data_IF_257242784042
#
_entry.id   IF_257242784042
#
_cell.length_a   1.000
_cell.length_b   1.000
_cell.length_c   1.000
_cell.angle_alpha   90.00
_cell.angle_beta   90.00
_cell.angle_gamma   90.00
#
_symmetry.space_group_name_H-M   'P 1'
#
loop_
_entity.id
_entity.type
_entity.pdbx_description
1 polymer ?
#
# COMPACT_ATOMS: atom_id res chain seq x y z
N UNK A 1 -42.59 14.36 10.61
CA UNK A 1 -42.04 13.72 10.87
C UNK A 1 -40.47 14.99 11.11
N UNK A 2 -39.68 14.73 12.55
CA UNK A 2 -38.97 15.60 13.30
C UNK A 2 -37.78 16.29 12.18
N UNK A 3 -37.29 15.40 11.37
CA UNK A 3 -36.61 16.19 10.00
C UNK A 3 -37.18 17.67 9.07
N UNK A 4 -38.29 17.10 8.83
CA UNK A 4 -39.11 18.28 7.71
C UNK A 4 -39.25 19.47 8.91
N UNK A 5 -39.77 19.30 10.13
CA UNK A 5 -39.52 20.54 11.28
C UNK A 5 -38.12 20.98 11.13
N UNK A 6 -37.22 20.24 11.62
CA UNK A 6 -35.97 21.02 11.55
C UNK A 6 -35.68 21.65 10.61
N UNK A 7 -35.73 21.20 9.03
CA UNK A 7 -35.71 21.75 7.86
C UNK A 7 -36.48 23.67 7.80
N UNK A 8 -37.67 23.03 8.46
CA UNK A 8 -38.80 24.13 8.26
C UNK A 8 -38.50 25.67 9.26
N UNK A 9 -37.51 25.09 10.38
CA UNK A 9 -36.85 25.99 11.19
C UNK A 9 -35.48 26.39 10.41
N UNK A 10 -34.38 25.91 9.57
CA UNK A 10 -33.82 26.20 9.36
C UNK A 10 -34.16 27.47 7.68
N UNK A 11 -35.21 26.98 7.53
CA UNK A 11 -35.45 27.88 6.52
C UNK A 11 -35.70 29.23 7.13
N UNK A 12 -36.79 29.59 8.01
CA UNK A 12 -37.54 30.49 8.57
C UNK A 12 -36.49 31.45 9.19
N UNK A 13 -34.82 31.45 9.20
CA UNK A 13 -34.23 32.45 9.66
C UNK A 13 -34.21 33.34 10.64
N UNK A 14 -34.35 32.23 11.69
CA UNK A 14 -34.49 33.00 12.90
C UNK A 14 -33.06 33.09 13.67
N UNK A 15 -32.72 33.69 14.72
CA UNK A 15 -31.44 33.86 15.55
C UNK A 15 -31.39 32.42 16.14
N UNK A 16 -32.26 31.21 16.01
CA UNK A 16 -32.04 30.06 16.63
C UNK A 16 -31.65 29.15 14.90
N UNK A 17 -31.56 29.57 14.05
CA UNK A 17 -30.97 29.17 12.73
C UNK A 17 -29.72 27.55 12.70
N UNK A 18 -28.57 28.13 13.91
CA UNK A 18 -27.63 27.38 14.34
C UNK A 18 -28.24 26.06 15.08
N UNK A 19 -28.82 26.50 16.39
CA UNK A 19 -29.02 25.63 16.90
C UNK A 19 -29.69 24.31 15.93
N UNK A 20 -30.70 24.77 15.19
CA UNK A 20 -31.62 23.87 14.27
C UNK A 20 -30.62 23.09 13.56
N UNK A 21 -29.70 24.09 12.81
CA UNK A 21 -28.38 23.27 12.10
C UNK A 21 -27.67 22.21 12.83
N UNK A 22 -27.75 22.01 14.13
CA UNK A 22 -26.55 21.30 15.10
C UNK A 22 -27.67 19.91 15.84
N UNK A 23 -29.00 20.38 15.48
CA UNK A 23 -30.03 19.22 15.57
C UNK A 23 -30.08 18.58 14.23
N UNK A 24 -30.22 19.09 13.14
CA UNK A 24 -29.83 18.39 12.14
C UNK A 24 -28.84 17.47 11.78
N UNK A 25 -27.79 18.33 12.13
CA UNK A 25 -26.79 17.24 12.13
C UNK A 25 -26.45 16.07 13.20
N UNK A 26 -26.67 16.52 14.00
CA UNK A 26 -26.90 15.18 15.01
C UNK A 26 -28.08 13.86 14.49
N UNK A 27 -29.41 14.36 14.04
CA UNK A 27 -30.06 13.77 13.27
C UNK A 27 -29.60 12.96 11.91
N UNK A 28 -28.71 13.35 11.27
CA UNK A 28 -28.14 13.24 10.31
C UNK A 28 -26.91 11.92 10.30
N UNK A 29 -26.51 11.67 11.80
CA UNK A 29 -25.73 10.86 12.14
C UNK A 29 -26.42 9.17 11.81
N UNK A 30 -27.85 9.26 11.33
CA UNK A 30 -28.25 8.07 11.28
C UNK A 30 -29.08 7.65 9.80
N UNK A 31 -28.45 6.94 9.03
CA UNK A 31 -28.48 6.62 7.67
C UNK A 31 -30.05 6.71 6.79
N UNK A 32 -31.04 5.83 7.79
CA UNK A 32 -32.41 6.51 7.06
C UNK A 32 -32.84 7.73 7.46
N UNK A 33 -32.42 8.31 8.17
CA UNK A 33 -32.52 10.01 8.15
C UNK A 33 -31.73 10.58 6.92
N UNK A 34 -30.70 10.47 6.72
CA UNK A 34 -29.70 10.73 5.26
C UNK A 34 -30.80 10.35 4.25
N UNK A 35 -31.00 9.20 4.44
CA UNK A 35 -31.97 8.84 3.08
C UNK A 35 -33.65 9.76 3.08
N UNK A 36 -33.96 9.99 3.69
CA UNK A 36 -35.21 10.31 4.25
C UNK A 36 -34.93 11.98 3.81
N UNK A 37 -33.76 12.81 4.44
CA UNK A 37 -33.45 14.12 3.81
C UNK A 37 -33.38 14.61 2.95
N UNK A 38 -32.06 13.23 1.84
CA UNK A 38 -31.83 13.65 0.45
C UNK A 38 -33.35 13.92 -0.28
N UNK A 39 -34.41 12.88 0.29
CA UNK A 39 -35.89 12.61 -0.87
C UNK A 39 -36.87 13.47 -0.21
N UNK A 40 -35.92 14.59 0.34
CA UNK A 40 -37.21 16.03 0.92
C UNK A 40 -36.99 16.79 -0.01
N UNK A 41 -38.08 17.51 -0.37
CA UNK A 41 -37.49 18.56 -1.75
C UNK A 41 -37.21 19.68 -0.85
N UNK A 42 -36.12 20.75 -1.78
CA UNK A 42 -35.31 21.73 -1.04
C UNK A 42 -34.44 21.36 0.13
N UNK A 43 -33.93 20.22 0.76
CA UNK A 43 -33.67 19.75 1.62
C UNK A 43 -32.33 20.21 1.11
N UNK A 44 -31.32 19.41 0.19
CA UNK A 44 -30.33 19.91 -0.37
C UNK A 44 -30.47 21.50 -0.46
N UNK A 45 -30.54 21.65 -1.61
CA UNK A 45 -30.98 23.19 -1.56
C UNK A 45 -30.84 24.48 -0.91
N UNK A 46 -31.68 23.90 0.22
CA UNK A 46 -31.61 25.10 1.15
C UNK A 46 -29.89 24.91 2.20
N UNK A 47 -29.30 23.78 2.11
CA UNK A 47 -27.67 23.32 2.63
C UNK A 47 -27.22 24.29 2.03
N UNK A 48 -27.23 24.04 0.38
CA UNK A 48 -26.51 24.53 -0.30
C UNK A 48 -26.78 26.04 -0.12
N UNK A 49 -27.62 26.88 -0.28
CA UNK A 49 -27.57 28.16 0.16
C UNK A 49 -26.99 29.32 1.19
N UNK A 50 -26.71 27.58 2.24
CA UNK A 50 -25.88 28.47 3.80
C UNK A 50 -24.58 28.55 3.22
N UNK A 51 -23.99 27.54 2.08
CA UNK A 51 -22.60 28.03 1.65
C UNK A 51 -22.14 29.43 1.40
N UNK A 52 -23.35 30.35 1.24
CA UNK A 52 -22.99 31.52 0.28
C UNK A 52 -23.45 32.59 1.46
N UNK A 53 -23.83 32.09 3.08
CA UNK A 53 -24.16 32.89 4.17
C UNK A 53 -22.86 34.09 4.40
N UNK A 54 -23.34 35.14 4.34
CA UNK A 54 -22.86 36.37 5.24
C UNK A 54 -22.17 35.65 6.70
N UNK A 55 -22.71 34.89 7.42
CA UNK A 55 -22.55 34.38 8.83
C UNK A 55 -21.68 32.93 8.58
N UNK A 56 -20.34 33.18 8.57
CA UNK A 56 -19.28 32.23 8.91
C UNK A 56 -20.07 30.83 10.29
N UNK A 57 -20.19 31.06 10.79
CA UNK A 57 -20.58 29.89 11.92
C UNK A 57 -22.24 28.90 11.02
N UNK A 58 -23.14 29.68 10.12
CA UNK A 58 -23.40 29.12 9.13
C UNK A 58 -23.15 28.49 8.11
N UNK A 59 -21.95 29.09 7.83
CA UNK A 59 -21.52 27.89 6.62
C UNK A 59 -20.88 26.49 7.02
N UNK A 60 -20.18 26.72 8.30
CA UNK A 60 -19.40 25.61 8.85
C UNK A 60 -20.16 24.93 9.57
N UNK A 61 -21.42 25.12 10.12
CA UNK A 61 -22.81 24.41 11.05
C UNK A 61 -23.34 23.90 9.56
N UNK A 62 -23.62 24.68 7.91
CA UNK A 62 -23.95 23.92 7.18
C UNK A 62 -22.94 22.37 6.60
N UNK A 63 -22.28 22.85 6.42
CA UNK A 63 -21.10 22.14 6.35
C UNK A 63 -20.58 20.72 6.79
N UNK A 64 -20.83 21.14 7.99
CA UNK A 64 -20.95 19.81 8.79
C UNK A 64 -22.15 18.87 8.91
N UNK A 65 -22.98 19.53 8.53
CA UNK A 65 -24.44 18.64 8.16
C UNK A 65 -24.14 17.75 6.86
N UNK A 66 -23.17 18.63 6.16
CA UNK A 66 -23.26 17.94 4.88
C UNK A 66 -21.98 16.67 4.77
N UNK A 67 -21.26 17.01 5.59
CA UNK A 67 -20.30 16.11 6.43
C UNK A 67 -20.83 14.76 6.73
N UNK A 68 -22.03 14.95 7.71
CA UNK A 68 -22.66 13.99 7.71
C UNK A 68 -23.24 12.81 6.85
N UNK A 69 -23.83 13.71 6.01
CA UNK A 69 -24.33 13.07 4.86
C UNK A 69 -23.02 12.27 3.38
N UNK A 70 -22.23 12.75 3.80
CA UNK A 70 -21.10 12.32 3.13
C UNK A 70 -20.49 10.93 3.59
N UNK A 71 -20.86 10.61 4.82
CA UNK A 71 -20.78 9.30 5.33
C UNK A 71 -21.60 8.30 4.79
N UNK A 72 -22.68 8.60 3.93
CA UNK A 72 -23.36 7.32 3.48
C UNK A 72 -22.92 6.48 2.80
N UNK A 73 -22.90 5.25 3.24
CA UNK A 73 -22.99 4.36 2.44
C UNK A 73 -23.93 4.05 1.02
N UNK A 74 -24.74 4.95 0.94
CA UNK A 74 -25.75 4.93 -0.46
C UNK A 74 -25.39 5.86 -1.45
N UNK A 75 -25.07 5.07 -2.62
CA UNK A 75 -24.54 5.98 -3.61
C UNK A 75 -25.81 7.44 -4.21
N UNK A 76 -27.10 7.44 -3.75
CA UNK A 76 -27.97 8.44 -3.93
C UNK A 76 -27.85 9.56 -3.14
N UNK A 77 -27.29 8.86 -2.24
CA UNK A 77 -27.11 10.00 -0.75
C UNK A 77 -25.68 11.13 -1.13
N UNK A 78 -25.05 10.53 -1.73
CA UNK A 78 -24.10 11.30 -2.31
C UNK A 78 -24.07 12.06 -3.77
N UNK A 79 -25.07 11.39 -4.39
CA UNK A 79 -25.21 12.43 -5.09
C UNK A 79 -26.03 13.33 -5.18
N UNK A 80 -27.05 13.08 -4.14
CA UNK A 80 -27.93 14.34 -3.47
C UNK A 80 -26.74 15.49 -3.62
N UNK A 81 -25.79 15.52 -3.13
CA UNK A 81 -24.77 16.32 -2.56
C UNK A 81 -24.17 17.24 -3.67
N UNK A 82 -24.48 16.26 -4.98
CA UNK A 82 -23.35 17.26 -6.12
C UNK A 82 -24.21 19.00 -6.01
N UNK A 83 -25.49 19.29 -6.14
CA UNK A 83 -25.14 20.76 -5.88
C UNK A 83 -24.21 21.58 -5.45
N UNK A 84 -23.68 21.20 -4.37
CA UNK A 84 -22.59 21.72 -3.32
C UNK A 84 -21.35 21.45 -3.66
N UNK A 85 -20.71 20.40 -4.42
CA UNK A 85 -19.34 20.14 -4.68
C UNK A 85 -18.50 21.67 -4.98
N UNK A 86 -19.32 22.67 -6.17
CA UNK A 86 -18.42 23.73 -6.23
C UNK A 86 -18.01 24.68 -5.11
N UNK A 87 -18.96 24.55 -4.20
CA UNK A 87 -19.00 25.49 -3.21
C UNK A 87 -17.84 25.10 -2.17
N UNK A 88 -17.55 23.52 -1.96
CA UNK A 88 -16.75 23.07 -1.48
C UNK A 88 -15.35 23.00 -1.94
N UNK A 89 -15.03 22.54 -3.49
CA UNK A 89 -14.12 23.23 -4.21
C UNK A 89 -12.91 24.41 -3.88
N UNK A 90 -14.67 26.00 -3.78
CA UNK A 90 -13.55 27.22 -3.67
C UNK A 90 -13.68 27.49 -2.74
N UNK A 91 -13.95 26.34 -0.95
CA UNK A 91 -13.51 27.06 -0.22
C UNK A 91 -12.18 26.65 0.29
N UNK A 92 -11.40 25.30 -0.76
CA UNK A 92 -10.67 24.75 -0.06
C UNK A 92 -9.22 25.99 -0.57
N UNK A 93 -9.53 27.01 -0.97
CA UNK A 93 -8.45 28.24 -1.59
C UNK A 93 -8.97 29.26 -0.35
N UNK A 94 -9.65 28.83 1.19
CA UNK A 94 -10.27 29.57 2.34
C UNK A 94 -8.77 29.76 3.25
N UNK A 95 -9.26 30.73 3.82
CA UNK A 95 -8.49 30.98 5.45
C UNK A 95 -8.56 30.03 6.57
N UNK A 96 -9.80 29.69 6.76
CA UNK A 96 -10.27 28.64 7.96
C UNK A 96 -9.56 27.14 7.44
N UNK A 97 -8.73 26.99 8.67
CA UNK A 97 -8.37 25.36 8.82
C UNK A 97 -8.81 24.38 8.82
N UNK A 98 -10.27 24.52 9.74
CA UNK A 98 -11.34 24.29 10.28
C UNK A 98 -12.08 23.72 8.88
N UNK A 99 -12.59 24.56 8.15
CA UNK A 99 -13.37 24.71 7.09
C UNK A 99 -12.98 23.97 5.93
N UNK A 100 -11.70 24.31 5.70
CA UNK A 100 -10.49 23.42 4.54
C UNK A 100 -10.57 22.14 4.70
N UNK A 101 -10.48 21.59 6.06
CA UNK A 101 -10.24 20.80 6.40
C UNK A 101 -11.94 19.33 6.53
N UNK A 102 -12.62 20.17 6.83
CA UNK A 102 -14.02 19.58 6.73
C UNK A 102 -14.40 19.15 5.28
N UNK A 103 -14.11 20.45 4.67
CA UNK A 103 -14.52 20.32 3.10
C UNK A 103 -13.76 18.95 2.29
N UNK A 104 -12.20 19.12 2.61
CA UNK A 104 -11.44 18.02 2.20
C UNK A 104 -12.14 16.68 2.32
N UNK A 105 -12.25 16.28 3.82
CA UNK A 105 -12.93 14.87 4.32
C UNK A 105 -14.16 14.76 3.87
N UNK A 106 -15.30 15.97 3.12
CA UNK A 106 -16.26 15.51 3.08
C UNK A 106 -16.22 15.74 1.58
N UNK A 107 -15.47 16.09 0.58
CA UNK A 107 -15.24 15.55 -0.90
C UNK A 107 -14.42 14.33 -1.19
N UNK A 108 -13.43 14.11 0.21
CA UNK A 108 -13.15 12.42 -0.02
C UNK A 108 -13.67 11.21 0.18
N UNK A 109 -14.94 11.66 1.34
CA UNK A 109 -16.11 10.44 1.13
C UNK A 109 -17.26 10.48 0.03
N UNK A 110 -17.55 11.54 -0.67
CA UNK A 110 -17.95 11.80 -1.25
C UNK A 110 -17.83 11.21 -2.61
N UNK A 111 -16.48 11.48 -3.21
CA UNK A 111 -15.67 10.77 -4.21
C UNK A 111 -15.96 8.83 -4.13
N UNK A 112 -15.68 8.61 -2.82
CA UNK A 112 -15.75 7.08 -2.45
C UNK A 112 -17.24 6.52 -3.39
N UNK A 113 -18.41 6.83 -3.24
CA UNK A 113 -19.24 5.84 -2.95
C UNK A 113 -20.21 6.23 -4.41
N UNK A 114 -19.90 7.69 -5.26
CA UNK A 114 -20.45 7.64 -6.09
C UNK A 114 -19.69 7.88 -7.44
N UNK A 115 -19.67 7.34 -8.59
CA UNK A 115 -18.89 7.58 -9.90
C UNK A 115 -19.26 9.00 -10.50
N UNK A 116 -20.75 9.56 -10.39
CA UNK A 116 -21.29 10.30 -10.72
C UNK A 116 -20.92 11.92 -10.55
N UNK A 117 -20.42 11.81 -9.12
CA UNK A 117 -19.55 12.63 -8.12
C UNK A 117 -17.84 12.88 -8.69
N UNK A 118 -17.23 11.88 -9.07
CA UNK A 118 -15.95 11.92 -9.30
C UNK A 118 -16.28 12.81 -11.01
N UNK A 119 -17.19 11.96 -11.69
CA UNK A 119 -17.68 12.64 -12.74
C UNK A 119 -17.59 14.18 -12.89
N UNK A 120 -18.53 14.45 -12.14
CA UNK A 120 -18.64 16.12 -11.95
C UNK A 120 -17.63 16.73 -11.54
N UNK A 121 -16.58 16.34 -10.64
CA UNK A 121 -15.72 16.92 -10.30
C UNK A 121 -14.30 17.38 -10.50
N UNK A 122 -14.28 16.35 -11.22
CA UNK A 122 -13.13 16.00 -12.52
C UNK A 122 -13.29 17.77 -13.15
N UNK A 123 -14.13 17.83 -13.93
CA UNK A 123 -14.33 18.80 -15.51
C UNK A 123 -14.48 20.21 -14.20
N UNK A 124 -15.05 20.18 -12.96
CA UNK A 124 -14.92 21.04 -11.53
C UNK A 124 -13.89 21.44 -11.42
N UNK A 125 -12.37 20.70 -11.75
CA UNK A 125 -10.76 21.26 -11.38
C UNK A 125 -10.25 20.82 -10.43
N UNK A 126 -10.94 19.34 -9.56
CA UNK A 126 -10.55 19.21 -8.14
C UNK A 126 -9.21 19.03 -8.48
N UNK A 127 -8.45 18.38 -9.09
CA UNK A 127 -7.09 18.10 -9.40
C UNK A 127 -6.03 19.38 -9.45
N UNK A 128 -6.85 20.52 -10.51
CA UNK A 128 -5.94 21.42 -9.56
C UNK A 128 -5.88 21.90 -8.58
N UNK A 129 -7.17 22.25 -7.99
CA UNK A 129 -7.61 22.85 -6.53
C UNK A 129 -6.47 22.05 -5.91
N UNK A 130 -6.68 20.42 -5.54
CA UNK A 130 -5.90 19.65 -4.84
C UNK A 130 -4.33 19.79 -5.05
N UNK A 131 -3.83 20.20 -5.90
CA UNK A 131 -2.50 20.74 -6.64
C UNK A 131 -1.88 21.74 -5.92
N UNK A 132 -3.12 22.76 -5.55
CA UNK A 132 -2.46 24.07 -4.28
C UNK A 132 -2.79 23.58 -3.32
N UNK A 133 -4.10 22.68 -2.82
CA UNK A 133 -3.78 22.27 -1.54
C UNK A 133 -2.58 22.07 -0.73
N UNK A 134 -2.06 20.81 -1.61
CA UNK A 134 -0.82 20.27 -1.03
C UNK A 134 0.27 21.08 -0.83
N UNK A 135 0.42 22.77 -1.10
CA UNK A 135 1.70 23.24 -0.51
C UNK A 135 1.13 24.15 0.76
N UNK A 136 -0.46 24.03 1.33
CA UNK A 136 -0.35 24.10 2.53
C UNK A 136 1.02 24.02 3.89
N UNK A 137 0.80 24.83 4.94
CA UNK A 137 1.64 24.49 6.00
C UNK A 137 1.08 23.93 6.85
N UNK A 138 -0.26 23.55 6.41
CA UNK A 138 -0.66 23.06 7.59
C UNK A 138 -0.78 21.20 7.60
N UNK A 139 -0.31 20.78 8.49
CA UNK A 139 -0.67 19.02 8.22
C UNK A 139 -1.58 18.67 8.00
N UNK A 140 -2.69 18.96 8.54
CA UNK A 140 -4.29 18.38 8.62
C UNK A 140 -4.93 18.95 7.02
N UNK A 141 -4.06 20.03 6.40
CA UNK A 141 -4.79 20.37 5.43
C UNK A 141 -4.19 19.05 4.14
N UNK A 142 -2.66 18.64 4.04
CA UNK A 142 -2.06 18.43 3.71
C UNK A 142 -2.48 16.66 3.70
N UNK A 143 -3.02 16.31 4.60
CA UNK A 143 -3.52 14.80 5.30
C UNK A 143 -4.86 14.49 4.50
N UNK A 144 -5.77 15.99 4.44
CA UNK A 144 -7.28 15.86 3.97
C UNK A 144 -6.79 15.77 2.28
N UNK A 145 -5.80 16.19 1.81
CA UNK A 145 -5.66 16.06 0.33
C UNK A 145 -4.84 15.10 0.16
N UNK A 146 -3.99 14.04 0.47
CA UNK A 146 -3.42 13.06 0.49
C UNK A 146 -4.90 11.67 0.38
N UNK A 147 -6.08 12.22 1.57
CA UNK A 147 -7.04 11.19 1.66
C UNK A 147 -7.86 11.31 0.51
N UNK A 148 -8.07 12.67 -0.11
CA UNK A 148 -9.02 12.95 -1.49
C UNK A 148 -8.50 12.58 -2.79
N UNK A 149 -6.81 12.36 -3.04
CA UNK A 149 -6.21 11.77 -3.74
C UNK A 149 -6.23 10.80 -3.89
N UNK A 150 -6.49 9.74 -2.54
CA UNK A 150 -6.45 8.09 -2.53
C UNK A 150 -7.28 7.36 -2.79
N UNK A 151 -8.58 8.70 -2.20
CA UNK A 151 -10.18 8.16 -2.81
C UNK A 151 -10.19 7.94 -4.22
N UNK A 152 -9.86 8.97 -4.86
CA UNK A 152 -9.94 9.51 -6.18
C UNK A 152 -8.81 7.95 -6.92
N UNK A 153 -7.72 7.97 -6.91
CA UNK A 153 -6.95 6.89 -7.29
C UNK A 153 -7.50 5.35 -7.08
N UNK A 154 -8.15 5.18 -6.25
CA UNK A 154 -8.86 3.78 -6.41
C UNK A 154 -9.60 3.57 -7.18
N UNK A 155 -10.20 4.20 -7.77
CA UNK A 155 -11.15 4.05 -8.30
C UNK A 155 -11.02 3.59 -9.74
N UNK A 156 -12.03 2.93 -10.14
CA UNK A 156 -12.39 1.89 -11.32
C UNK A 156 -11.56 2.62 -12.89
N UNK A 157 -12.17 4.05 -13.02
CA UNK A 157 -11.52 5.08 -14.09
C UNK A 157 -10.34 5.31 -13.50
N UNK A 158 -9.77 5.29 -12.45
CA UNK A 158 -8.72 6.40 -12.41
C UNK A 158 -7.55 6.11 -13.09
N UNK A 159 -6.90 4.97 -13.97
CA UNK A 159 -5.62 4.53 -14.90
C UNK A 159 -6.04 5.60 -16.23
N UNK A 160 -7.34 5.95 -16.33
CA UNK A 160 -7.56 6.57 -17.37
C UNK A 160 -8.09 7.91 -17.39
N UNK A 161 -8.93 8.26 -16.70
CA UNK A 161 -9.36 9.77 -16.69
C UNK A 161 -8.63 10.47 -15.11
N UNK A 162 -7.68 9.85 -14.36
CA UNK A 162 -7.41 10.44 -13.32
C UNK A 162 -5.80 10.50 -13.07
N UNK A 163 -5.50 9.51 -13.06
CA UNK A 163 -4.10 9.20 -13.23
C UNK A 163 -3.45 9.92 -14.13
N UNK A 164 -3.76 10.01 -15.47
CA UNK A 164 -2.74 10.94 -16.47
C UNK A 164 -3.06 12.62 -15.68
N UNK A 165 -4.55 13.19 -15.37
CA UNK A 165 -4.25 14.53 -14.86
C UNK A 165 -3.51 14.75 -13.41
N UNK A 166 -3.06 13.60 -12.75
CA UNK A 166 -2.36 13.70 -11.40
C UNK A 166 -0.89 13.62 -12.06
N UNK A 167 -0.55 12.82 -12.70
CA UNK A 167 0.90 13.20 -13.45
C UNK A 167 1.35 14.39 -14.09
N UNK A 168 0.41 15.01 -14.94
CA UNK A 168 0.34 16.35 -15.66
C UNK A 168 0.62 17.36 -15.06
N UNK A 169 0.17 17.33 -13.28
CA UNK A 169 0.75 18.21 -12.18
C UNK A 169 1.60 18.21 -11.28
N UNK A 170 1.96 19.15 -10.49
CA UNK A 170 3.06 19.02 -9.41
C UNK A 170 2.72 18.01 -8.48
N UNK A 171 1.51 17.70 -8.30
CA UNK A 171 1.33 16.59 -7.06
C UNK A 171 2.45 15.84 -6.88
N UNK A 172 2.71 14.78 -8.15
CA UNK A 172 3.68 13.67 -7.95
C UNK A 172 5.03 14.32 -7.12
N UNK A 173 5.34 15.17 -7.74
CA UNK A 173 6.51 15.43 -6.67
C UNK A 173 6.47 16.43 -5.23
N UNK A 174 5.28 16.51 -5.25
CA UNK A 174 4.67 16.94 -3.62
C UNK A 174 4.71 15.85 -3.12
N UNK A 175 3.92 14.98 -3.21
CA UNK A 175 3.40 13.58 -2.56
C UNK A 175 4.80 12.86 -2.33
N UNK A 176 5.93 12.93 -3.32
CA UNK A 176 7.51 12.36 -2.74
C UNK A 176 7.80 13.04 -2.12
N UNK A 177 7.68 14.27 -1.82
CA UNK A 177 8.60 14.80 -0.81
C UNK A 177 8.03 14.73 0.77
N UNK A 178 6.64 14.84 0.70
CA UNK A 178 6.10 14.87 1.71
C UNK A 178 5.97 13.18 2.56
N UNK A 179 6.15 12.30 1.39
CA UNK A 179 6.72 11.00 2.24
C UNK A 179 8.02 11.12 2.66
N UNK A 180 8.78 11.49 1.65
CA UNK A 180 10.36 11.70 2.21
C UNK A 180 10.33 12.46 3.89
N UNK A 181 9.75 13.33 4.16
CA UNK A 181 9.86 14.07 5.35
C UNK A 181 9.25 13.89 6.54
N UNK A 182 8.38 12.34 5.82
CA UNK A 182 6.90 12.10 6.72
C UNK A 182 7.49 12.02 8.32
N UNK A 183 8.85 11.88 8.78
CA UNK A 183 8.99 12.16 9.63
C UNK A 183 9.18 13.68 11.03
N UNK A 184 9.32 14.54 10.15
CA UNK A 184 9.52 15.45 10.26
C UNK A 184 8.14 16.72 10.08
N UNK A 185 7.88 16.60 9.23
CA UNK A 185 6.26 17.20 8.43
C UNK A 185 5.02 16.36 8.72
N UNK A 186 4.60 15.64 9.30
CA UNK A 186 3.39 14.93 9.07
C UNK A 186 3.33 13.62 9.51
N UNK A 187 3.10 12.36 10.26
CA UNK A 187 3.27 11.47 10.05
C UNK A 187 1.82 11.05 8.96
N UNK A 188 0.85 11.40 9.40
CA UNK A 188 -0.83 11.34 8.29
C UNK A 188 -0.68 11.63 7.10
N UNK A 189 -0.17 12.77 7.05
CA UNK A 189 0.45 13.57 5.07
C UNK A 189 1.05 12.52 4.44
N UNK A 190 2.15 11.92 5.29
CA UNK A 190 3.03 10.87 4.61
C UNK A 190 2.63 9.90 4.08
N UNK A 191 1.76 8.70 5.08
CA UNK A 191 1.05 7.67 4.69
C UNK A 191 0.14 8.03 3.65
N UNK A 192 -0.77 9.12 3.64
CA UNK A 192 -1.95 8.89 2.51
C UNK A 192 -1.15 9.50 1.40
N UNK A 193 -0.19 10.22 1.66
CA UNK A 193 0.99 10.31 -0.19
C UNK A 193 1.86 9.12 -0.43
N UNK A 194 2.13 7.90 0.34
CA UNK A 194 2.56 6.83 0.30
C UNK A 194 1.54 6.18 -0.71
N UNK A 195 0.40 6.13 0.39
CA UNK A 195 -0.97 5.15 -0.43
C UNK A 195 -1.29 5.82 -2.22
N UNK A 196 -1.01 7.21 -2.48
CA UNK A 196 -1.26 8.08 -3.55
C UNK A 196 0.05 7.09 -4.75
N UNK A 197 1.33 7.27 -4.07
CA UNK A 197 2.08 6.75 -4.95
C UNK A 197 1.94 5.74 -5.49
N UNK A 198 1.67 4.59 -4.43
CA UNK A 198 1.24 3.36 -4.14
C UNK A 198 0.16 2.95 -5.78
N UNK A 199 -0.77 3.49 -5.64
CA UNK A 199 -2.13 3.63 -6.25
C UNK A 199 -1.62 3.95 -7.70
N UNK A 200 -1.14 4.71 -8.26
CA UNK A 200 -0.07 4.94 -9.00
C UNK A 200 0.79 4.22 -9.89
N UNK A 201 1.58 3.66 -9.07
CA UNK A 201 2.60 2.74 -9.84
C UNK A 201 2.29 1.12 -9.90
N UNK A 202 1.08 0.83 -9.27
CA UNK A 202 0.77 -0.29 -9.80
C UNK A 202 -0.21 0.44 -10.70
N UNK A 203 -1.02 0.84 -11.38
CA UNK A 203 -1.85 1.62 -12.71
C UNK A 203 -1.22 2.05 -13.57
N UNK A 204 -0.34 2.92 -13.69
CA UNK A 204 0.34 3.63 -14.51
C UNK A 204 1.30 2.18 -15.05
N UNK A 205 1.30 2.45 -16.26
CA UNK A 205 2.05 1.37 -16.97
C UNK A 205 3.80 1.22 -17.29
N UNK A 206 4.30 2.59 -16.85
CA UNK A 206 5.78 2.94 -17.49
C UNK A 206 6.24 3.62 -16.41
N UNK A 207 5.37 4.08 -15.13
CA UNK A 207 6.00 5.18 -14.26
C UNK A 207 7.31 5.88 -14.45
N UNK A 208 7.46 6.62 -15.47
CA UNK A 208 8.13 7.58 -16.13
C UNK A 208 8.15 8.49 -15.24
N UNK A 209 7.19 9.30 -15.36
CA UNK A 209 6.99 10.49 -14.34
C UNK A 209 7.61 10.67 -12.87
N UNK A 210 7.44 9.32 -12.29
CA UNK A 210 8.01 9.02 -10.77
C UNK A 210 9.49 8.80 -10.99
N UNK A 211 10.07 7.67 -11.93
CA UNK A 211 11.25 7.20 -12.04
C UNK A 211 12.05 8.59 -12.92
N UNK A 212 11.63 9.95 -13.19
CA UNK A 212 12.09 10.70 -13.89
C UNK A 212 11.97 11.50 -12.15
N UNK A 213 11.24 11.85 -11.63
CA UNK A 213 11.13 12.58 -10.02
C UNK A 213 12.39 11.67 -9.15
N UNK A 214 12.89 10.70 -9.42
CA UNK A 214 13.86 9.89 -8.81
C UNK A 214 13.28 9.45 -7.21
N UNK A 215 11.92 8.63 -8.04
CA UNK A 215 11.59 7.95 -7.09
C UNK A 215 12.11 7.12 -6.04
N UNK A 216 12.43 6.31 -7.15
CA UNK A 216 13.80 4.76 -6.69
C UNK A 216 14.71 5.19 -5.52
N UNK A 217 15.58 6.21 -5.41
CA UNK A 217 16.63 6.79 -4.83
C UNK A 217 15.69 7.37 -3.73
N UNK A 218 14.39 7.92 -3.65
CA UNK A 218 14.56 8.74 -2.83
C UNK A 218 13.40 7.63 -1.61
N UNK A 219 12.94 7.06 -2.42
CA UNK A 219 12.48 6.06 -0.97
C UNK A 219 13.44 4.98 -0.60
N UNK A 220 14.49 4.64 -1.44
CA UNK A 220 15.65 3.75 -0.29
C UNK A 220 16.08 4.15 0.24
N UNK A 221 16.34 6.05 0.57
CA UNK A 221 16.97 6.63 1.35
C UNK A 221 16.04 6.51 2.71
N UNK A 222 14.76 7.15 2.63
CA UNK A 222 13.69 6.76 3.06
C UNK A 222 13.72 6.01 3.92
N UNK A 223 13.95 4.48 3.37
CA UNK A 223 13.78 3.25 4.03
C UNK A 223 14.89 3.31 4.78
N UNK A 224 16.06 3.55 4.59
CA UNK A 224 17.12 3.68 5.47
C UNK A 224 17.34 4.19 6.53
N UNK A 225 16.72 5.59 5.99
CA UNK A 225 16.11 6.44 7.58
C UNK A 225 15.36 5.74 8.69
N UNK A 226 13.99 5.07 7.84
CA UNK A 226 13.02 4.57 8.78
C UNK A 226 13.53 2.94 9.63
N UNK A 227 14.82 3.04 9.12
CA UNK A 227 15.27 1.75 9.62
C UNK A 227 16.15 2.08 11.03
N UNK A 228 16.46 3.01 10.68
CA UNK A 228 17.37 3.30 11.57
C UNK A 228 17.00 3.96 12.96
N UNK A 229 15.37 4.37 12.24
CA UNK A 229 14.73 4.58 13.74
C UNK A 229 14.47 3.94 14.94
N UNK A 230 14.01 2.26 13.88
CA UNK A 230 13.68 1.22 14.59
C UNK A 230 14.90 0.86 15.81
N UNK A 231 15.85 0.90 15.14
CA UNK A 231 16.62 1.14 16.62
C UNK A 231 17.02 1.84 17.61
N UNK A 232 16.20 3.04 17.58
CA UNK A 232 16.47 3.98 18.79
C UNK A 232 15.19 4.48 19.10
N UNK A 233 14.40 3.61 19.10
CA UNK A 233 12.57 3.67 19.90
C UNK A 233 11.73 3.94 18.30
N UNK A 234 10.96 3.06 17.99
CA UNK A 234 10.06 3.39 16.53
C UNK A 234 8.96 4.26 17.44
N UNK A 235 8.77 5.28 16.02
CA UNK A 235 7.74 6.18 16.59
C UNK A 235 6.29 5.38 16.46
N UNK A 236 5.48 5.58 16.94
CA UNK A 236 4.06 4.70 16.96
C UNK A 236 3.73 5.14 15.59
N UNK A 237 2.67 3.98 14.59
CA UNK A 237 2.49 4.24 13.43
C UNK A 237 3.53 4.49 12.36
N UNK A 238 4.64 3.95 12.82
CA UNK A 238 5.77 3.85 11.44
C UNK A 238 5.29 2.31 10.94
N UNK A 239 4.88 1.56 11.18
CA UNK A 239 4.15 0.62 10.16
C UNK A 239 3.10 0.76 9.48
N UNK A 240 2.25 2.32 9.30
CA UNK A 240 1.05 2.50 8.46
C UNK A 240 2.08 3.25 6.96
N UNK A 241 2.92 3.90 7.44
CA UNK A 241 4.15 4.15 6.23
C UNK A 241 5.11 3.51 5.95
N UNK A 242 5.54 2.60 6.31
CA UNK A 242 6.55 1.51 6.21
C UNK A 242 5.67 0.52 4.98
N UNK A 243 4.44 0.01 5.12
CA UNK A 243 3.83 -0.46 3.96
C UNK A 243 3.62 0.34 2.84
N UNK A 244 3.08 1.16 2.51
CA UNK A 244 3.25 1.78 1.10
C UNK A 244 4.64 1.83 0.43
N UNK A 245 5.40 2.45 1.24
CA UNK A 245 6.60 2.35 1.15
C UNK A 245 7.35 1.69 0.47
N UNK A 246 7.50 0.00 0.84
CA UNK A 246 7.73 -0.80 0.86
C UNK A 246 7.06 -1.48 -0.60
N UNK A 247 5.90 -0.99 -1.14
CA UNK A 247 5.21 -1.64 -1.96
C UNK A 247 5.48 -0.77 -2.78
N UNK A 248 5.46 0.73 -2.96
CA UNK A 248 6.19 1.32 -3.81
C UNK A 248 7.75 1.20 -4.67
N UNK A 249 8.24 0.99 -3.65
CA UNK A 249 9.89 0.88 -4.07
C UNK A 249 9.49 -0.63 -4.72
N UNK A 250 9.26 -1.65 -4.18
CA UNK A 250 8.95 -3.38 -4.86
C UNK A 250 8.41 -3.21 -5.89
N UNK A 251 7.42 -2.49 -6.29
CA UNK A 251 6.77 -2.31 -7.64
C UNK A 251 7.40 -1.96 -8.80
N UNK A 252 8.09 -0.72 -8.27
CA UNK A 252 9.21 0.28 -9.30
C UNK A 252 10.08 -0.32 -9.55
N UNK A 253 10.82 -1.07 -8.81
CA UNK A 253 11.78 -2.13 -8.84
C UNK A 253 11.60 -3.26 -9.58
N UNK A 254 10.44 -3.50 -9.56
CA UNK A 254 10.06 -4.63 -10.89
C UNK A 254 9.91 -4.16 -12.20
N UNK A 255 10.10 -2.93 -12.53
CA UNK A 255 9.68 -2.72 -14.17
C UNK A 255 11.23 -2.81 -14.81
N UNK A 256 10.83 -3.05 -15.83
CA UNK A 256 12.18 -3.18 -16.68
C UNK A 256 12.88 -1.98 -17.49
N UNK A 257 14.07 -2.23 -17.03
CA UNK A 257 14.77 -1.02 -17.50
C UNK A 257 14.69 0.47 -16.38
N UNK A 258 14.26 0.27 -15.17
CA UNK A 258 14.33 0.84 -13.86
C UNK A 258 16.02 1.14 -13.82
N UNK A 259 15.94 2.99 -13.83
CA UNK A 259 17.67 3.49 -14.19
C UNK A 259 18.10 3.42 -12.68
N UNK A 260 19.51 2.29 -12.78
CA UNK A 260 20.41 2.91 -11.74
C UNK A 260 19.61 1.94 -10.34
N UNK A 261 19.70 0.73 -9.49
CA UNK A 261 19.26 0.22 -8.21
C UNK A 261 20.41 0.39 -8.17
N UNK A 262 21.06 1.68 -7.20
CA UNK A 262 21.94 1.70 -6.29
C UNK A 262 22.42 0.49 -5.42
N UNK A 263 23.51 -0.50 -6.34
CA UNK A 263 23.79 -1.53 -5.26
C UNK A 263 24.13 -1.32 -4.25
N UNK A 264 23.54 -1.08 -3.11
CA UNK A 264 23.65 -0.89 -1.41
C UNK A 264 23.24 -1.89 -0.92
N UNK A 265 24.45 -2.76 -0.02
CA UNK A 265 24.00 -3.51 0.34
C UNK A 265 23.54 -2.97 2.44
N UNK A 266 23.11 -1.78 2.24
CA UNK A 266 22.57 -1.72 3.40
C UNK A 266 21.05 -1.14 3.25
N UNK A 267 20.81 -1.36 2.37
CA UNK A 267 19.35 -1.78 1.86
C UNK A 267 18.57 -3.27 2.72
N UNK A 268 19.34 -4.21 2.46
CA UNK A 268 19.64 -5.65 2.83
C UNK A 268 19.47 -5.36 4.61
N UNK A 269 20.41 -4.85 4.69
CA UNK A 269 20.29 -4.70 6.79
C UNK A 269 18.90 -4.04 7.09
N UNK A 270 18.80 -2.41 6.50
CA UNK A 270 17.31 -1.96 6.80
C UNK A 270 16.20 -3.14 6.85
N UNK A 271 16.22 -4.03 5.43
CA UNK A 271 14.86 -4.84 5.75
C UNK A 271 15.19 -5.55 6.32
N UNK A 272 16.10 -6.35 6.76
CA UNK A 272 16.33 -7.02 8.25
C UNK A 272 15.56 -7.23 9.61
N UNK A 273 16.11 -5.12 9.42
CA UNK A 273 16.25 -4.87 10.69
C UNK A 273 14.28 -4.32 10.98
N UNK A 274 13.63 -4.05 9.70
CA UNK A 274 12.38 -3.96 10.30
C UNK A 274 11.39 -5.39 9.87
N UNK A 275 12.32 -6.63 8.95
CA UNK A 275 11.52 -7.54 9.44
C UNK A 275 11.68 -8.53 11.04
N UNK A 276 12.85 -7.85 11.53
CA UNK A 276 12.80 -8.13 12.79
C UNK A 276 12.50 -7.52 14.12
N UNK A 277 11.97 -6.18 13.98
CA UNK A 277 10.94 -5.39 14.74
C UNK A 277 9.37 -6.03 14.96
N UNK A 278 9.38 -6.16 13.32
CA UNK A 278 7.59 -6.50 13.16
C UNK A 278 7.38 -8.06 12.80
N UNK A 279 8.16 -8.68 13.08
CA UNK A 279 8.27 -10.03 12.76
C UNK A 279 7.00 -10.96 13.43
N UNK A 280 6.44 -10.34 14.70
CA UNK A 280 5.73 -11.10 16.00
C UNK A 280 4.45 -9.88 15.74
N UNK A 281 4.47 -8.81 15.15
CA UNK A 281 3.37 -7.81 15.52
C UNK A 281 2.82 -7.52 14.16
N UNK A 282 3.32 -7.87 13.26
CA UNK A 282 2.83 -7.20 11.71
C UNK A 282 3.00 -8.19 10.71
N UNK A 283 2.01 -9.34 10.56
CA UNK A 283 2.61 -10.32 9.11
C UNK A 283 2.39 -10.17 8.04
N UNK A 284 1.89 -8.58 7.80
CA UNK A 284 2.06 -7.99 6.12
C UNK A 284 2.71 -7.51 6.31
N UNK A 285 3.93 -6.83 7.24
CA UNK A 285 5.14 -6.23 6.99
C UNK A 285 5.99 -7.33 6.57
N UNK A 286 6.09 -8.26 6.99
CA UNK A 286 6.73 -9.48 6.44
C UNK A 286 6.92 -9.66 5.02
N UNK A 287 5.23 -10.30 4.86
CA UNK A 287 5.33 -10.36 3.77
C UNK A 287 5.85 -9.23 2.91
N UNK A 288 5.39 -7.82 2.85
CA UNK A 288 5.58 -6.31 1.71
C UNK A 288 7.45 -6.29 1.77
N UNK A 289 8.25 -7.02 2.93
CA UNK A 289 9.54 -7.10 2.83
C UNK A 289 10.23 -8.13 2.36
N UNK A 290 9.35 -9.40 2.40
CA UNK A 290 10.00 -10.33 1.89
C UNK A 290 9.60 -10.22 0.40
N UNK A 291 8.43 -9.54 -0.54
CA UNK A 291 7.98 -9.57 -1.74
C UNK A 291 9.09 -8.02 -2.25
N UNK A 292 10.04 -7.22 -1.48
CA UNK A 292 10.76 -6.40 -2.10
C UNK A 292 12.09 -7.38 -1.93
N UNK A 293 12.37 -8.19 -0.91
CA UNK A 293 13.53 -8.93 -0.95
C UNK A 293 13.51 -9.78 -2.49
N UNK A 294 12.54 -10.51 -2.69
CA UNK A 294 12.43 -11.13 -4.05
C UNK A 294 12.87 -10.43 -5.15
N UNK A 295 12.56 -9.00 -5.33
CA UNK A 295 12.88 -8.50 -6.58
C UNK A 295 13.62 -7.73 -6.99
N UNK A 296 14.85 -7.76 -5.57
CA UNK A 296 15.84 -7.52 -5.16
C UNK A 296 16.75 -8.20 -5.76
N UNK A 297 16.36 -9.28 -5.31
CA UNK A 297 17.53 -10.88 -5.60
C UNK A 297 16.81 -11.03 -7.09
N UNK A 298 16.34 -11.22 -7.26
CA UNK A 298 15.67 -11.10 -9.24
C UNK A 298 16.66 -10.51 -10.05
N UNK A 299 17.25 -11.66 -10.61
CA UNK A 299 18.15 -11.15 -11.53
C UNK A 299 19.42 -10.01 -11.48
N UNK A 300 19.49 -10.18 -10.34
CA UNK A 300 20.72 -9.12 -9.82
C UNK A 300 21.51 -9.78 -8.99
N UNK A 301 22.84 -10.20 -9.48
CA UNK A 301 23.88 -11.07 -8.37
C UNK A 301 24.75 -9.97 -7.71
N UNK A 302 24.42 -8.76 -7.32
CA UNK A 302 24.68 -8.43 -6.06
C UNK A 302 23.87 -8.13 -4.70
N UNK A 303 22.71 -8.15 -5.16
CA UNK A 303 21.94 -8.67 -3.36
C UNK A 303 22.18 -10.27 -3.49
N UNK A 304 22.02 -11.21 -4.46
CA UNK A 304 22.16 -12.30 -4.07
C UNK A 304 23.88 -12.54 -3.11
N UNK A 305 24.90 -11.86 -3.78
CA UNK A 305 26.26 -12.07 -2.84
C UNK A 305 26.09 -11.31 -1.62
N UNK A 306 25.51 -10.05 -1.65
CA UNK A 306 25.59 -9.18 -0.70
C UNK A 306 24.78 -10.27 0.57
N UNK A 307 23.40 -10.85 0.36
CA UNK A 307 22.91 -11.22 1.13
C UNK A 307 23.64 -12.76 2.36
N UNK A 308 24.06 -13.05 1.08
CA UNK A 308 25.03 -14.11 1.98
C UNK A 308 26.80 -13.66 2.66
N UNK A 309 27.51 -12.63 2.12
CA UNK A 309 28.49 -12.13 2.39
C UNK A 309 28.40 -11.15 3.64
N UNK A 310 26.36 -10.74 4.39
CA UNK A 310 26.31 -10.15 5.14
C UNK A 310 25.55 -11.00 6.31
N UNK A 311 25.60 -12.35 6.21
CA UNK A 311 25.09 -13.62 6.80
C UNK A 311 23.69 -13.61 7.36
N UNK A 312 23.05 -12.96 6.22
CA UNK A 312 21.52 -13.00 6.48
C UNK A 312 20.90 -14.30 6.03
N UNK A 313 21.21 -15.11 5.75
CA UNK A 313 20.46 -16.31 5.75
C UNK A 313 19.93 -16.76 6.77
N UNK A 314 20.58 -16.98 7.85
CA UNK A 314 20.29 -17.41 8.91
C UNK A 314 18.70 -16.77 9.29
N UNK A 315 18.59 -15.17 9.36
CA UNK A 315 17.43 -14.97 9.50
C UNK A 315 16.41 -14.98 8.56
N UNK A 316 16.80 -15.13 7.10
CA UNK A 316 15.84 -15.56 6.05
C UNK A 316 15.00 -16.79 6.27
N UNK A 317 15.90 -17.69 6.92
CA UNK A 317 15.46 -19.23 6.87
C UNK A 317 14.23 -19.12 8.09
N UNK A 318 14.48 -18.18 9.55
CA UNK A 318 13.58 -18.22 10.73
C UNK A 318 12.71 -17.43 9.72
N UNK A 319 11.99 -16.69 8.91
CA UNK A 319 10.73 -16.68 8.22
C UNK A 319 10.01 -17.85 7.60
N UNK A 320 10.80 -18.74 7.25
CA UNK A 320 9.76 -20.15 6.88
C UNK A 320 8.50 -20.35 7.36
N UNK A 321 8.53 -20.59 9.05
CA UNK A 321 7.38 -21.18 9.33
C UNK A 321 6.32 -20.32 9.69
N UNK A 322 6.75 -18.81 9.48
CA UNK A 322 5.44 -17.36 9.56
C UNK A 322 4.50 -17.54 8.99
N UNK A 323 4.42 -17.59 7.86
CA UNK A 323 3.16 -18.02 7.20
C UNK A 323 3.79 -19.00 5.45
N UNK A 324 2.31 -19.46 5.41
CA UNK A 324 2.27 -20.04 3.96
C UNK A 324 3.18 -18.87 2.85
N UNK A 325 3.09 -17.41 2.40
CA UNK A 325 2.72 -16.69 1.11
C UNK A 325 4.69 -16.70 1.79
N UNK A 326 5.06 -16.59 3.51
CA UNK A 326 6.58 -16.44 3.47
C UNK A 326 7.47 -17.37 3.20
N UNK A 327 7.24 -18.42 3.23
CA UNK A 327 7.74 -20.22 3.15
C UNK A 327 7.87 -20.00 1.04
N UNK A 328 6.52 -19.72 0.63
CA UNK A 328 6.93 -19.41 -0.82
C UNK A 328 8.00 -18.35 -1.00
N UNK A 329 7.86 -17.24 -0.60
CA UNK A 329 8.62 -15.90 -1.10
C UNK A 329 10.60 -16.35 -0.29
N UNK A 330 10.35 -16.76 0.93
CA UNK A 330 11.66 -17.45 1.30
C UNK A 330 12.08 -18.22 0.38
N UNK A 331 11.58 -19.49 -0.54
CA UNK A 331 12.31 -19.98 -1.26
C UNK A 331 12.79 -19.34 -2.47
N UNK A 332 11.61 -18.82 -2.81
CA UNK A 332 11.42 -17.76 -4.05
C UNK A 332 13.55 -17.05 -4.33
N UNK A 333 13.44 -16.44 -2.73
CA UNK A 333 14.81 -15.63 -2.36
C UNK A 333 16.09 -17.04 -2.84
N UNK A 334 15.81 -17.59 -2.05
CA UNK A 334 16.62 -18.94 -2.04
C UNK A 334 17.23 -19.23 -3.72
N UNK A 335 16.04 -19.45 -4.49
CA UNK A 335 16.07 -19.96 -5.97
C UNK A 335 16.75 -19.20 -6.83
N UNK A 336 16.74 -17.86 -6.11
CA UNK A 336 17.20 -16.15 -7.26
C UNK A 336 18.64 -16.80 -6.40
N UNK A 337 19.01 -16.93 -5.78
CA UNK A 337 20.20 -16.76 -5.48
C UNK A 337 21.27 -18.15 -5.81
N UNK A 338 20.55 -19.27 -6.22
CA UNK A 338 20.99 -21.02 -6.23
C UNK A 338 20.66 -20.87 -7.44
N UNK A 339 20.01 -19.88 -8.36
CA UNK A 339 20.20 -19.42 -9.90
C UNK A 339 21.55 -18.68 -10.94
N UNK A 340 22.46 -18.16 -9.31
CA UNK A 340 23.34 -17.01 -10.03
C UNK A 340 24.72 -18.27 -10.08
N UNK A 341 24.35 -19.50 -9.87
CA UNK A 341 25.31 -21.02 -9.90
C UNK A 341 26.42 -21.44 -9.02
N UNK A 342 26.98 -22.27 -9.12
CA UNK A 342 27.65 -23.15 -8.31
C UNK A 342 28.56 -22.08 -6.79
N UNK A 343 29.35 -20.74 -7.10
CA UNK A 343 29.91 -20.28 -6.10
C UNK A 343 28.46 -19.85 -4.96
N UNK A 344 27.48 -19.14 -5.33
CA UNK A 344 26.28 -19.04 -4.92
C UNK A 344 25.88 -20.45 -4.11
N UNK A 345 25.43 -21.28 -4.66
CA UNK A 345 25.26 -22.67 -4.05
C UNK A 345 26.25 -23.34 -3.27
N UNK A 346 27.11 -23.22 -3.46
CA UNK A 346 28.17 -23.97 -2.28
C UNK A 346 28.59 -23.05 -1.18
N UNK A 347 27.73 -21.70 -1.05
CA UNK A 347 27.54 -21.14 -0.17
C UNK A 347 26.67 -20.98 0.91
N UNK A 348 25.38 -20.91 -0.05
CA UNK A 348 24.14 -21.49 0.70
C UNK A 348 24.15 -22.99 1.41
N UNK A 349 24.89 -24.10 0.74
CA UNK A 349 25.31 -25.47 1.39
C UNK A 349 26.11 -25.20 2.55
N UNK A 350 27.22 -24.18 2.38
CA UNK A 350 27.93 -24.07 4.14
C UNK A 350 27.40 -23.86 5.11
N UNK A 351 26.08 -23.14 5.02
CA UNK A 351 25.10 -23.36 6.39
C UNK A 351 23.87 -24.44 6.31
N UNK A 352 23.46 -25.23 7.52
CA UNK A 352 22.50 -26.50 7.51
C UNK A 352 21.06 -26.17 6.83
N UNK A 353 21.43 -25.69 5.63
CA UNK A 353 19.93 -25.77 4.80
C UNK A 353 19.32 -26.43 4.36
N UNK A 354 19.92 -28.16 4.22
CA UNK A 354 19.29 -29.20 3.77
C UNK A 354 17.97 -29.66 4.58
N UNK A 355 18.79 -29.87 5.81
CA UNK A 355 18.25 -30.00 6.85
C UNK A 355 16.94 -28.93 7.31
N UNK A 356 16.95 -27.96 7.22
CA UNK A 356 15.56 -27.39 6.99
C UNK A 356 15.01 -27.19 5.64
N UNK A 357 14.92 -28.12 4.73
CA UNK A 357 14.33 -27.78 3.46
C UNK A 357 13.66 -28.97 3.38
N UNK A 358 13.68 -29.93 3.85
CA UNK A 358 13.61 -31.41 4.34
C UNK A 358 11.88 -31.41 4.78
N UNK A 359 11.71 -30.96 6.13
CA UNK A 359 10.27 -30.81 6.63
C UNK A 359 9.23 -29.76 5.83
N UNK A 360 9.91 -28.94 5.01
CA UNK A 360 8.69 -28.67 4.00
C UNK A 360 8.17 -28.92 2.96
N UNK A 361 8.95 -30.54 2.84
CA UNK A 361 8.45 -31.49 2.00
C UNK A 361 7.54 -31.85 2.61
N UNK A 362 7.15 -31.98 3.54
CA UNK A 362 6.05 -32.31 4.38
C UNK A 362 5.00 -31.39 4.14
N UNK A 363 4.82 -30.40 3.92
CA UNK A 363 3.81 -29.46 4.01
C UNK A 363 2.68 -29.52 2.97
N UNK A 364 1.34 -28.84 3.86
CA UNK A 364 0.51 -29.17 2.70
C UNK A 364 -0.09 -28.46 1.88
N UNK A 365 1.12 -27.89 1.15
CA UNK A 365 0.41 -26.56 0.86
C UNK A 365 1.35 -26.69 -0.64
N UNK A 366 1.09 -27.15 -1.78
CA UNK A 366 1.51 -27.73 -3.22
C UNK A 366 2.50 -26.55 -3.51
N UNK A 367 2.21 -25.39 -3.89
CA UNK A 367 2.92 -24.48 -4.09
C UNK A 367 4.42 -23.81 -3.41
N UNK A 368 4.21 -23.55 -1.85
CA UNK A 368 5.79 -24.14 -1.42
C UNK A 368 6.46 -25.47 -1.36
N UNK A 369 5.88 -26.44 -1.13
CA UNK A 369 6.82 -27.98 -1.51
C UNK A 369 7.55 -27.65 -3.48
N UNK A 370 6.55 -27.45 -4.33
CA UNK A 370 6.50 -27.21 -5.43
C UNK A 370 8.38 -26.52 -5.21
N UNK A 371 8.22 -25.01 -4.61
CA UNK A 371 9.43 -24.06 -4.40
C UNK A 371 10.43 -24.34 -3.94
N UNK A 372 10.54 -25.58 -3.16
CA UNK A 372 11.26 -26.04 -2.14
C UNK A 372 12.03 -27.42 -3.39
N UNK A 373 11.10 -27.79 -4.09
CA UNK A 373 11.66 -28.91 -4.78
C UNK A 373 12.84 -28.37 -6.33
N UNK A 374 12.23 -26.86 -6.54
CA UNK A 374 12.76 -26.04 -7.50
C UNK A 374 14.56 -25.86 -6.61
N UNK A 375 14.18 -25.31 -5.70
CA UNK A 375 15.83 -25.06 -4.99
C UNK A 375 16.25 -26.52 -4.62
N UNK A 376 15.82 -27.29 -4.59
CA UNK A 376 16.85 -28.69 -4.31
C UNK A 376 17.16 -28.91 -5.75
N UNK A 377 16.51 -28.87 -7.20
CA UNK A 377 16.63 -29.07 -8.31
C UNK A 377 18.18 -28.34 -8.51
N UNK A 378 17.85 -26.63 -8.59
CA UNK A 378 19.26 -25.89 -9.04
C UNK A 378 20.56 -26.29 -8.03
N UNK A 379 19.95 -26.72 -6.57
CA UNK A 379 21.25 -26.78 -5.63
C UNK A 379 22.06 -28.20 -6.16
N UNK A 380 21.42 -29.33 -6.71
CA UNK A 380 22.01 -30.84 -7.39
C UNK A 380 22.19 -30.36 -8.31
N UNK A 381 22.13 -29.63 -9.25
CA UNK A 381 22.65 -29.35 -10.75
C UNK A 381 23.93 -28.07 -10.73
N UNK A 382 23.64 -27.45 -9.91
CA UNK A 382 25.36 -26.93 -9.47
C UNK A 382 26.12 -27.82 -8.32
N UNK A 383 25.94 -28.21 -7.26
CA UNK A 383 26.30 -29.03 -6.29
C UNK A 383 25.69 -30.50 -6.60
N UNK A 384 26.20 -31.20 -7.58
CA UNK A 384 25.85 -32.54 -6.97
C UNK A 384 26.25 -33.37 -5.67
N UNK A 385 27.01 -32.75 -5.01
CA UNK A 385 27.62 -33.78 -3.91
C UNK A 385 26.20 -33.49 -2.78
N UNK A 386 25.34 -32.51 -2.68
CA UNK A 386 24.74 -32.20 -1.92
C UNK A 386 23.26 -32.91 -2.23
N UNK A 387 23.03 -34.11 -3.22
CA UNK A 387 22.38 -35.11 -3.25
C UNK A 387 22.61 -35.71 -2.59
N UNK A 388 23.33 -36.44 -2.68
CA UNK A 388 24.09 -37.57 -1.86
C UNK A 388 23.86 -37.02 0.12
N UNK A 389 24.34 -35.89 0.33
CA UNK A 389 24.14 -35.96 1.74
C UNK A 389 22.80 -35.44 1.74
N UNK A 390 21.29 -34.89 0.99
CA UNK A 390 20.18 -34.76 1.34
C UNK A 390 19.49 -36.63 1.36
N UNK A 391 20.21 -37.60 0.64
CA UNK A 391 19.74 -38.62 0.57
C UNK A 391 19.96 -39.44 1.91
N UNK A 392 21.38 -38.91 2.49
CA UNK A 392 21.65 -39.86 3.68
C UNK A 392 21.17 -39.09 5.05
N UNK A 393 19.99 -37.57 4.84
CA UNK A 393 19.07 -37.07 6.05
C UNK A 393 17.57 -38.07 5.34
N UNK A 394 17.71 -39.19 4.69
CA UNK A 394 16.06 -39.10 4.15
C UNK A 394 15.87 -38.53 3.44
N UNK A 395 15.99 -37.71 2.05
CA UNK A 395 15.48 -36.81 1.57
C UNK A 395 14.72 -37.87 0.62
N UNK A 396 15.27 -39.07 -0.03
CA UNK A 396 14.48 -39.67 -0.92
C UNK A 396 13.06 -40.15 -0.59
N UNK A 397 12.47 -41.08 0.96
CA UNK A 397 11.55 -41.03 1.46
C UNK A 397 10.41 -39.42 1.50
N UNK A 398 11.21 -38.56 1.09
CA UNK A 398 10.50 -37.10 1.52
C UNK A 398 9.64 -37.13 -0.32
N UNK A 399 10.62 -37.27 -0.75
CA UNK A 399 10.61 -37.27 -2.54
C UNK A 399 9.66 -38.23 -3.11
N UNK A 400 9.18 -39.66 -2.53
CA UNK A 400 8.99 -40.04 -3.09
C UNK A 400 7.20 -40.05 -2.40
N UNK A 401 7.04 -39.65 -1.41
CA UNK A 401 5.54 -38.91 -0.87
C UNK A 401 4.83 -38.28 -2.26
N UNK A 402 5.67 -37.36 -3.22
CA UNK A 402 4.97 -36.60 -4.11
C UNK A 402 4.55 -37.49 -5.34
N UNK A 403 5.10 -38.41 -5.90
CA UNK A 403 4.89 -39.13 -6.69
C UNK A 403 3.61 -39.77 -7.05
N UNK A 404 2.54 -39.59 -6.31
CA UNK A 404 0.89 -38.98 -6.52
C UNK A 404 0.07 -37.68 -6.18
N UNK A 405 1.39 -37.24 -6.30
CA UNK A 405 0.38 -35.71 -6.64
C UNK A 405 1.01 -35.30 -7.99
N UNK A 406 -0.20 -34.92 -8.85
CA UNK A 406 -0.05 -34.37 -10.11
C UNK A 406 0.94 -33.13 -10.84
N UNK A 407 1.14 -32.40 -9.81
CA UNK A 407 1.35 -30.53 -9.98
C UNK A 407 2.80 -31.24 -9.30
N UNK A 408 3.38 -31.68 -8.47
CA UNK A 408 4.33 -32.10 -7.91
C UNK A 408 5.48 -33.10 -8.87
N UNK A 409 4.49 -34.66 -9.26
CA UNK A 409 4.85 -35.33 -9.93
C UNK A 409 6.35 -35.34 -10.37
N UNK A 410 6.25 -34.49 -11.54
CA UNK A 410 6.97 -34.77 -12.96
C UNK A 410 8.90 -33.78 -12.06
N UNK A 411 8.87 -32.93 -10.61
CA UNK A 411 9.96 -32.17 -10.07
C UNK A 411 10.19 -33.23 -9.33
N UNK A 412 9.79 -34.00 -8.28
CA UNK A 412 9.49 -35.43 -7.47
C UNK A 412 10.81 -36.30 -8.36
N UNK A 413 9.88 -36.67 -9.43
CA UNK A 413 10.57 -37.47 -10.03
C UNK A 413 12.12 -37.09 -10.79
N UNK A 414 12.33 -36.07 -11.52
CA UNK A 414 13.31 -35.55 -11.97
C UNK A 414 14.22 -35.33 -10.57
N UNK A 415 14.24 -35.36 -9.39
CA UNK A 415 14.98 -35.03 -8.59
C UNK A 415 15.10 -36.39 -7.92
N UNK A 416 14.25 -37.67 -7.98
CA UNK A 416 14.87 -39.01 -7.26
C UNK A 416 15.64 -39.66 -8.49
N UNK A 417 15.48 -39.45 -10.02
CA UNK A 417 16.40 -39.79 -10.86
C UNK A 417 17.95 -39.48 -10.18
N UNK A 418 18.23 -37.67 -10.10
CA UNK A 418 19.18 -37.49 -9.46
C UNK A 418 20.23 -38.41 -8.18
N UNK A 419 19.14 -38.31 -7.29
CA UNK A 419 19.47 -38.93 -5.65
C UNK A 419 19.48 -39.97 -5.67
N UNK A 420 18.80 -41.00 -6.64
CA UNK A 420 19.42 -42.38 -7.04
C UNK A 420 20.52 -42.96 -7.76
N UNK A 421 20.92 -41.84 -8.70
CA UNK A 421 22.50 -42.42 -9.04
C UNK A 421 23.87 -42.26 -7.84
N UNK A 422 24.67 -43.42 -8.58
CA UNK A 422 25.85 -43.65 -7.70
C UNK A 422 26.72 -41.82 -7.73
N UNK A 423 27.21 -42.06 -6.23
CA UNK A 423 28.32 -40.52 -6.26
C UNK A 423 29.00 -40.56 -6.96
N UNK A 424 29.17 -39.71 -8.09
CA UNK A 424 30.56 -39.84 -8.88
C UNK A 424 29.93 -40.58 -10.38
N UNK A 425 29.27 -40.28 -10.65
CA UNK A 425 29.19 -40.75 -12.09
C UNK A 425 28.69 -39.48 -13.25
#
# INVERSE_FOLDING_TARGET
GQVVELLRAVQKGSEDRKRSLGRLRWALQNEDTQQKFVRLDGSIRTLTGLFTSSLAELQLEAARCLHELSHSSVPAVAEACLPVTSYLLTYLSGHSLEFTELCLYTLGNLVVESEAVRKQLLPQGIIPVLASCIQSPHEAVLEGVGYVLSQLLQAKEAPTEIIPLVLDSVLPQHMLRLVCSGLQAGMGAAVECAWCLHYIICRDKDNEVLLALGAVPALTSLLLDLASHILQDAPEGLELLLCPVLRCLSNLLAQPGCPGQRQDGRLLVALFLILECFLQQQPFLVQESLWLLNNLTADDPFFCSALLALDLLPALLQLLPCSHMATVLVLTVLCNIAEQGPPQCQQLLQQPLLPQLLPLLSLPHPEAVGQCLELLHLLFLHCPQAAADFTRQGGQQALEQHQSSPELQERAQALLDVVRQPPGA
#
